data_IF_314413616507
#
_entry.id   IF_314413616507
#
_cell.length_a   1.000
_cell.length_b   1.000
_cell.length_c   1.000
_cell.angle_alpha   90.00
_cell.angle_beta   90.00
_cell.angle_gamma   90.00
#
_symmetry.space_group_name_H-M   'P 1'
#
loop_
_entity.id
_entity.type
_entity.pdbx_description
1 polymer ?
2 non-polymer ?
3 water ?
#
# COMPACT_ATOMS: atom_id res chain seq x y z
N UNK A 1 -18.32 22.57 4.97
CA UNK A 1 -17.43 23.20 4.04
C UNK A 1 -16.37 22.24 3.48
N UNK A 2 -16.80 21.22 2.74
CA UNK A 2 -15.84 20.36 2.06
C UNK A 2 -15.42 21.07 0.76
N UNK A 3 -14.19 20.89 0.23
CA UNK A 3 -13.77 21.47 -1.03
C UNK A 3 -14.64 21.01 -2.19
N UNK A 4 -14.68 21.84 -3.24
CA UNK A 4 -15.45 21.49 -4.43
C UNK A 4 -14.81 20.30 -5.13
N UNK A 5 -13.48 20.29 -5.07
CA UNK A 5 -12.66 19.24 -5.60
C UNK A 5 -11.76 18.77 -4.49
N UNK A 6 -11.81 17.47 -4.21
CA UNK A 6 -10.92 16.85 -3.27
C UNK A 6 -9.79 16.26 -4.11
N UNK A 7 -8.53 16.64 -3.82
CA UNK A 7 -7.35 16.18 -4.54
C UNK A 7 -6.79 14.96 -3.81
N UNK A 8 -6.77 13.80 -4.43
CA UNK A 8 -6.37 12.54 -3.79
C UNK A 8 -5.07 12.08 -4.43
N UNK A 9 -4.04 11.94 -3.59
CA UNK A 9 -2.75 11.45 -4.04
C UNK A 9 -2.66 9.93 -3.91
N UNK A 10 -2.00 9.31 -4.89
CA UNK A 10 -1.79 7.88 -4.89
C UNK A 10 -0.48 7.60 -5.64
N UNK A 11 0.14 6.46 -5.31
CA UNK A 11 1.34 6.00 -5.96
C UNK A 11 0.87 4.83 -6.83
N UNK A 12 0.95 5.10 -8.13
CA UNK A 12 0.42 4.17 -9.12
C UNK A 12 1.33 3.01 -9.50
N UNK A 13 2.13 2.47 -8.58
CA UNK A 13 2.98 1.32 -8.87
C UNK A 13 2.71 0.20 -7.85
N UNK A 14 1.46 -0.02 -7.47
CA UNK A 14 1.15 -1.04 -6.49
C UNK A 14 -0.13 -1.80 -6.89
N UNK A 15 -0.07 -2.52 -8.01
CA UNK A 15 -1.22 -3.22 -8.50
C UNK A 15 -1.52 -4.34 -7.52
N UNK A 16 -2.75 -4.79 -7.27
CA UNK A 16 -3.96 -4.35 -7.94
C UNK A 16 -4.63 -3.15 -7.25
N UNK A 17 -3.94 -2.44 -6.35
CA UNK A 17 -4.56 -1.38 -5.58
C UNK A 17 -4.49 -0.08 -6.34
N UNK A 18 -3.35 0.22 -6.95
CA UNK A 18 -3.22 1.46 -7.65
C UNK A 18 -2.20 1.27 -8.76
N UNK A 19 -2.58 1.43 -10.02
CA UNK A 19 -1.64 1.39 -11.12
C UNK A 19 -2.22 2.15 -12.29
N UNK A 20 -1.60 2.11 -13.45
CA UNK A 20 -2.11 2.81 -14.59
C UNK A 20 -2.33 1.82 -15.70
N UNK A 21 -3.36 2.01 -16.53
CA UNK A 21 -3.57 1.13 -17.67
C UNK A 21 -2.77 1.61 -18.89
N UNK A 22 -3.03 1.04 -20.07
CA UNK A 22 -2.28 1.40 -21.27
C UNK A 22 -2.44 2.82 -21.77
N UNK A 23 -3.59 3.41 -21.47
CA UNK A 23 -3.84 4.80 -21.83
C UNK A 23 -3.34 5.76 -20.76
N UNK A 24 -2.85 5.26 -19.61
CA UNK A 24 -2.42 6.10 -18.51
C UNK A 24 -3.55 6.48 -17.55
N UNK A 25 -4.73 5.91 -17.65
CA UNK A 25 -5.80 6.12 -16.67
C UNK A 25 -5.46 5.36 -15.40
N UNK A 26 -5.90 5.88 -14.25
CA UNK A 26 -5.64 5.31 -12.93
C UNK A 26 -6.59 4.12 -12.75
N UNK A 27 -6.11 2.96 -12.31
CA UNK A 27 -6.95 1.78 -12.12
C UNK A 27 -6.58 1.04 -10.84
N UNK A 28 -7.54 0.33 -10.26
CA UNK A 28 -7.24 -0.51 -9.12
C UNK A 28 -8.25 -0.35 -8.02
N UNK A 29 -8.17 -1.20 -7.02
CA UNK A 29 -9.14 -1.22 -5.93
C UNK A 29 -9.15 0.09 -5.16
N UNK A 30 -7.99 0.75 -4.94
CA UNK A 30 -7.94 2.04 -4.25
C UNK A 30 -8.66 3.12 -5.02
N UNK A 31 -8.55 3.05 -6.34
CA UNK A 31 -9.18 4.02 -7.23
C UNK A 31 -10.69 3.78 -7.19
N UNK A 32 -11.13 2.52 -7.25
CA UNK A 32 -12.54 2.20 -7.17
C UNK A 32 -13.19 2.64 -5.86
N UNK A 33 -12.52 2.39 -4.74
CA UNK A 33 -13.02 2.83 -3.46
C UNK A 33 -13.05 4.35 -3.36
N UNK A 34 -11.99 5.07 -3.78
CA UNK A 34 -11.96 6.54 -3.71
C UNK A 34 -13.09 7.12 -4.56
N UNK A 35 -13.25 6.64 -5.79
CA UNK A 35 -14.30 7.17 -6.65
C UNK A 35 -15.72 6.88 -6.14
N UNK A 36 -15.97 5.74 -5.55
CA UNK A 36 -17.29 5.44 -5.02
C UNK A 36 -17.57 6.34 -3.81
N UNK A 37 -16.59 6.49 -2.89
CA UNK A 37 -16.72 7.41 -1.75
C UNK A 37 -16.94 8.86 -2.24
N UNK A 38 -16.21 9.36 -3.25
CA UNK A 38 -16.42 10.72 -3.76
C UNK A 38 -17.83 10.91 -4.28
N UNK A 39 -18.37 9.89 -4.97
CA UNK A 39 -19.72 9.84 -5.50
C UNK A 39 -20.71 9.93 -4.34
N UNK A 40 -20.58 9.14 -3.27
CA UNK A 40 -21.44 9.27 -2.11
C UNK A 40 -21.29 10.56 -1.31
N UNK A 41 -20.10 11.19 -1.31
CA UNK A 41 -19.88 12.47 -0.64
C UNK A 41 -20.41 13.64 -1.42
N UNK A 42 -20.68 13.39 -2.69
CA UNK A 42 -21.15 14.39 -3.63
C UNK A 42 -20.14 15.50 -3.82
N UNK A 43 -18.87 15.10 -3.86
CA UNK A 43 -17.77 16.02 -4.16
C UNK A 43 -17.14 15.60 -5.48
N UNK A 44 -16.40 16.46 -6.13
CA UNK A 44 -15.63 16.08 -7.29
C UNK A 44 -14.23 15.69 -6.80
N UNK A 45 -13.52 14.71 -7.35
CA UNK A 45 -12.22 14.31 -6.85
C UNK A 45 -11.24 14.27 -7.98
N UNK A 46 -10.02 14.73 -7.79
CA UNK A 46 -9.00 14.65 -8.82
C UNK A 46 -7.94 13.69 -8.29
N UNK A 47 -7.44 12.77 -9.08
CA UNK A 47 -6.36 11.87 -8.64
C UNK A 47 -5.04 12.48 -9.08
N UNK A 48 -4.03 12.44 -8.21
CA UNK A 48 -2.72 13.01 -8.45
C UNK A 48 -1.70 11.92 -8.18
N UNK A 49 -0.87 11.52 -9.16
CA UNK A 49 0.11 10.45 -8.97
C UNK A 49 1.33 11.05 -8.30
N UNK A 50 1.96 10.34 -7.40
CA UNK A 50 3.13 10.79 -6.68
C UNK A 50 3.97 9.57 -6.31
N UNK A 51 5.26 9.73 -6.14
CA UNK A 51 6.05 8.69 -5.47
C UNK A 51 5.51 8.50 -4.07
N UNK A 52 5.49 7.28 -3.54
CA UNK A 52 4.99 7.00 -2.21
C UNK A 52 5.57 7.87 -1.11
N UNK A 53 6.90 8.13 -1.06
CA UNK A 53 7.47 8.91 0.02
C UNK A 53 7.18 10.40 -0.08
N UNK A 54 6.62 10.88 -1.19
CA UNK A 54 6.24 12.27 -1.30
C UNK A 54 4.80 12.49 -0.84
N UNK A 55 4.02 11.43 -0.56
CA UNK A 55 2.60 11.60 -0.30
C UNK A 55 2.26 12.32 1.01
N UNK A 56 2.80 11.88 2.13
CA UNK A 56 2.49 12.59 3.37
C UNK A 56 3.08 14.02 3.37
N UNK A 57 4.32 14.36 2.89
CA UNK A 57 4.76 15.74 2.65
C UNK A 57 3.78 16.56 1.82
N UNK A 58 3.32 16.04 0.69
CA UNK A 58 2.36 16.76 -0.13
C UNK A 58 1.05 17.06 0.57
N UNK A 59 0.57 16.10 1.35
CA UNK A 59 -0.63 16.28 2.15
C UNK A 59 -0.45 17.42 3.18
N UNK A 60 0.67 17.36 3.91
CA UNK A 60 0.95 18.34 4.91
C UNK A 60 1.11 19.72 4.29
N UNK A 61 1.65 19.81 3.07
CA UNK A 61 1.79 21.07 2.38
C UNK A 61 0.52 21.50 1.64
N UNK A 62 -0.60 20.77 1.71
CA UNK A 62 -1.87 21.03 1.03
C UNK A 62 -1.80 20.99 -0.48
N UNK A 63 -0.86 20.23 -1.05
CA UNK A 63 -0.83 20.03 -2.50
C UNK A 63 -1.87 18.99 -2.92
N UNK A 64 -2.29 18.15 -1.95
CA UNK A 64 -3.39 17.18 -2.10
C UNK A 64 -4.15 17.24 -0.78
N UNK A 65 -5.37 16.73 -0.79
CA UNK A 65 -6.25 16.77 0.35
C UNK A 65 -6.40 15.43 1.02
N UNK A 66 -6.11 14.32 0.34
CA UNK A 66 -6.27 13.02 0.94
C UNK A 66 -5.29 12.04 0.27
N UNK A 67 -4.95 10.94 0.96
CA UNK A 67 -4.08 9.93 0.40
C UNK A 67 -4.85 8.63 0.39
N UNK A 68 -4.95 7.98 -0.79
CA UNK A 68 -5.47 6.60 -0.82
C UNK A 68 -4.43 5.86 -1.64
N UNK A 69 -3.61 5.07 -0.94
CA UNK A 69 -2.46 4.46 -1.58
C UNK A 69 -1.97 3.30 -0.72
N UNK A 70 -2.87 2.41 -0.27
CA UNK A 70 -2.53 1.31 0.63
C UNK A 70 -1.75 1.82 1.86
N UNK A 71 -2.17 3.00 2.37
CA UNK A 71 -1.45 3.65 3.47
C UNK A 71 -1.82 3.05 4.81
N UNK A 72 -0.93 2.25 5.40
CA UNK A 72 -1.19 1.62 6.68
C UNK A 72 -1.34 2.62 7.82
N UNK A 73 -2.30 2.35 8.70
CA UNK A 73 -2.62 3.15 9.87
C UNK A 73 -1.68 2.69 10.96
N UNK A 74 -0.67 3.50 11.26
CA UNK A 74 0.31 3.11 12.29
C UNK A 74 0.33 4.18 13.36
N UNK A 75 0.85 3.78 14.50
CA UNK A 75 1.02 4.70 15.62
C UNK A 75 1.89 5.88 15.20
N UNK A 76 3.02 5.67 14.53
CA UNK A 76 3.86 6.76 14.09
C UNK A 76 3.19 7.77 13.15
N UNK A 77 2.53 7.27 12.12
CA UNK A 77 1.80 8.15 11.22
C UNK A 77 0.66 8.94 11.89
N UNK A 78 -0.02 8.39 12.90
CA UNK A 78 -1.09 9.10 13.62
C UNK A 78 -0.55 10.27 14.43
N UNK A 79 0.74 10.35 14.68
CA UNK A 79 1.29 11.50 15.35
C UNK A 79 1.30 12.65 14.36
N UNK A 80 1.32 12.36 13.06
CA UNK A 80 1.41 13.39 12.05
C UNK A 80 0.14 13.69 11.28
N UNK A 81 -0.63 12.65 10.95
CA UNK A 81 -1.81 12.83 10.11
C UNK A 81 -2.96 12.09 10.80
N UNK A 82 -4.15 12.20 10.22
CA UNK A 82 -5.35 11.55 10.67
C UNK A 82 -5.73 10.50 9.61
N UNK A 83 -6.53 9.50 10.00
CA UNK A 83 -6.96 8.47 9.06
C UNK A 83 -8.45 8.27 9.08
N UNK A 84 -9.06 7.95 7.95
CA UNK A 84 -10.42 7.42 7.97
C UNK A 84 -10.39 6.06 8.71
N UNK A 85 -11.55 5.43 8.89
CA UNK A 85 -11.66 4.04 9.29
C UNK A 85 -11.01 3.15 8.23
N UNK A 86 -10.77 1.91 8.59
CA UNK A 86 -10.08 0.95 7.76
C UNK A 86 -10.72 0.68 6.42
N UNK A 87 -9.97 0.76 5.35
CA UNK A 87 -10.41 0.38 4.02
C UNK A 87 -10.17 -1.11 3.78
N UNK A 88 -9.05 -1.73 4.15
CA UNK A 88 -8.82 -3.16 4.02
C UNK A 88 -7.57 -3.52 4.84
N UNK A 89 -7.32 -4.80 5.06
CA UNK A 89 -6.21 -5.26 5.88
C UNK A 89 -4.96 -5.31 5.01
N UNK A 90 -3.77 -5.26 5.61
CA UNK A 90 -2.57 -5.34 4.82
C UNK A 90 -1.47 -5.95 5.68
N UNK A 91 -1.06 -7.18 5.39
CA UNK A 91 0.10 -7.80 6.05
C UNK A 91 1.31 -7.74 5.16
N UNK A 92 2.51 -7.88 5.73
CA UNK A 92 3.75 -7.85 4.98
C UNK A 92 4.30 -9.26 4.78
N UNK A 93 4.95 -9.54 3.65
CA UNK A 93 5.51 -10.88 3.46
C UNK A 93 6.68 -10.80 2.48
N UNK A 94 7.71 -11.62 2.67
CA UNK A 94 8.87 -11.66 1.77
C UNK A 94 8.61 -12.50 0.52
N UNK A 95 9.17 -12.11 -0.61
CA UNK A 95 9.11 -12.92 -1.81
C UNK A 95 10.56 -13.15 -2.26
N UNK A 96 10.84 -14.31 -2.88
CA UNK A 96 12.15 -14.66 -3.36
C UNK A 96 11.95 -15.68 -4.47
N UNK A 97 13.02 -16.13 -5.12
CA UNK A 97 12.96 -17.19 -6.13
C UNK A 97 12.40 -18.47 -5.56
N UNK A 98 11.62 -19.19 -6.38
CA UNK A 98 11.03 -20.45 -6.00
C UNK A 98 12.10 -21.39 -5.52
N UNK A 99 11.90 -22.10 -4.43
CA UNK A 99 12.95 -22.99 -3.99
C UNK A 99 14.01 -22.32 -3.14
N UNK A 100 13.98 -20.99 -3.02
CA UNK A 100 14.86 -20.27 -2.12
C UNK A 100 14.75 -20.80 -0.68
N UNK A 101 15.87 -21.03 -0.02
CA UNK A 101 15.92 -21.26 1.42
C UNK A 101 15.59 -20.02 2.25
N UNK A 102 15.52 -18.81 1.66
CA UNK A 102 15.30 -17.58 2.41
C UNK A 102 14.03 -17.62 3.27
N UNK A 103 14.24 -17.18 4.48
CA UNK A 103 13.22 -17.05 5.49
C UNK A 103 13.30 -15.62 5.95
N UNK A 104 12.25 -15.01 6.50
CA UNK A 104 12.32 -13.64 7.01
C UNK A 104 13.16 -13.60 8.31
N UNK A 105 14.42 -14.06 8.38
CA UNK A 105 15.17 -14.04 9.63
C UNK A 105 16.53 -13.46 9.33
N UNK A 106 17.19 -12.98 10.36
CA UNK A 106 18.44 -12.29 10.21
C UNK A 106 19.49 -13.26 9.71
N UNK A 107 19.43 -14.45 10.26
CA UNK A 107 20.35 -15.53 9.97
C UNK A 107 20.24 -15.95 8.51
N UNK A 108 19.04 -15.95 7.94
CA UNK A 108 18.81 -16.29 6.56
C UNK A 108 19.22 -15.17 5.61
N UNK A 109 18.98 -13.94 6.04
CA UNK A 109 19.14 -12.78 5.18
C UNK A 109 20.46 -12.08 5.30
N UNK A 110 21.28 -12.34 6.33
CA UNK A 110 22.53 -11.59 6.47
C UNK A 110 23.36 -11.81 5.19
N UNK A 111 23.85 -10.68 4.65
CA UNK A 111 24.55 -10.72 3.37
C UNK A 111 23.65 -10.81 2.11
N UNK A 112 22.33 -10.85 2.21
CA UNK A 112 21.48 -10.89 1.03
C UNK A 112 21.09 -9.45 0.67
N UNK A 113 20.53 -9.20 -0.51
CA UNK A 113 20.16 -7.87 -0.94
C UNK A 113 18.66 -7.97 -0.92
N UNK A 114 18.01 -7.14 -0.11
CA UNK A 114 16.56 -7.13 0.10
C UNK A 114 16.02 -5.75 -0.31
N UNK A 115 15.05 -5.73 -1.21
CA UNK A 115 14.47 -4.48 -1.68
C UNK A 115 13.23 -4.10 -0.86
N UNK A 116 13.08 -2.79 -0.59
CA UNK A 116 11.92 -2.26 0.12
C UNK A 116 11.62 -0.91 -0.52
N UNK A 117 10.34 -0.54 -0.48
CA UNK A 117 9.89 0.75 -1.00
C UNK A 117 10.27 1.87 -0.03
N UNK A 118 10.90 2.90 -0.55
CA UNK A 118 11.25 4.08 0.25
C UNK A 118 9.95 4.76 0.78
N UNK A 119 9.93 4.94 2.07
CA UNK A 119 8.85 5.64 2.75
C UNK A 119 7.86 4.67 3.34
N UNK A 120 7.98 3.34 3.11
CA UNK A 120 7.03 2.36 3.60
C UNK A 120 7.29 1.88 5.01
N UNK A 121 6.29 1.23 5.59
CA UNK A 121 6.46 0.58 6.89
C UNK A 121 7.48 -0.56 6.74
N UNK A 122 7.57 -1.22 5.57
CA UNK A 122 8.57 -2.26 5.30
C UNK A 122 9.99 -1.70 5.35
N UNK A 123 10.22 -0.47 4.84
CA UNK A 123 11.53 0.16 4.87
C UNK A 123 11.86 0.40 6.34
N UNK A 124 10.94 0.91 7.16
CA UNK A 124 11.20 1.12 8.58
C UNK A 124 11.62 -0.16 9.30
N UNK A 125 10.86 -1.24 9.09
CA UNK A 125 11.11 -2.52 9.69
C UNK A 125 12.45 -3.06 9.29
N UNK A 126 12.73 -3.09 7.98
CA UNK A 126 13.96 -3.68 7.45
C UNK A 126 15.16 -2.84 7.85
N UNK A 127 15.05 -1.51 7.92
CA UNK A 127 16.18 -0.68 8.31
C UNK A 127 16.54 -0.92 9.75
N UNK A 128 15.56 -0.91 10.66
CA UNK A 128 15.86 -1.14 12.06
C UNK A 128 16.35 -2.56 12.36
N UNK A 129 15.66 -3.55 11.80
CA UNK A 129 15.93 -4.93 12.16
C UNK A 129 16.96 -5.69 11.39
N UNK A 130 17.17 -5.27 10.14
CA UNK A 130 18.01 -6.03 9.25
C UNK A 130 19.20 -5.22 8.78
N UNK A 131 19.03 -3.96 8.31
CA UNK A 131 20.14 -3.20 7.77
C UNK A 131 21.21 -2.99 8.83
N UNK A 132 20.85 -2.74 10.09
CA UNK A 132 21.83 -2.49 11.14
C UNK A 132 22.70 -3.72 11.39
N UNK A 133 22.16 -4.92 11.11
CA UNK A 133 22.84 -6.15 11.39
C UNK A 133 23.52 -6.73 10.17
N UNK A 134 23.68 -5.97 9.10
CA UNK A 134 24.41 -6.41 7.95
C UNK A 134 23.61 -7.02 6.82
N UNK A 135 22.28 -6.88 6.77
CA UNK A 135 21.56 -7.34 5.59
C UNK A 135 21.68 -6.17 4.63
N UNK A 136 21.88 -6.38 3.32
CA UNK A 136 21.93 -5.26 2.38
C UNK A 136 20.49 -4.84 2.01
N UNK A 137 19.91 -3.92 2.76
CA UNK A 137 18.55 -3.46 2.51
C UNK A 137 18.68 -2.28 1.56
N UNK A 138 18.03 -2.35 0.41
CA UNK A 138 18.10 -1.35 -0.63
C UNK A 138 16.73 -0.68 -0.74
N UNK A 139 16.63 0.64 -0.62
CA UNK A 139 15.36 1.37 -0.70
C UNK A 139 15.11 1.83 -2.13
N UNK A 140 13.88 1.67 -2.62
CA UNK A 140 13.56 1.98 -4.01
C UNK A 140 12.49 3.08 -4.10
N UNK A 141 12.53 3.86 -5.19
CA UNK A 141 11.56 4.93 -5.41
C UNK A 141 10.15 4.38 -5.62
N UNK A 142 9.99 3.21 -6.25
CA UNK A 142 8.65 2.63 -6.47
C UNK A 142 8.76 1.12 -6.52
N UNK A 143 7.63 0.41 -6.38
CA UNK A 143 7.62 -1.04 -6.31
C UNK A 143 7.90 -1.78 -7.62
N UNK A 144 7.60 -1.16 -8.76
CA UNK A 144 7.90 -1.81 -10.02
C UNK A 144 9.39 -1.97 -10.22
N UNK A 145 10.18 -0.97 -9.79
CA UNK A 145 11.65 -1.07 -9.83
C UNK A 145 12.12 -2.26 -8.98
N UNK A 146 11.46 -2.54 -7.84
CA UNK A 146 11.84 -3.67 -7.01
C UNK A 146 11.63 -5.00 -7.75
N UNK A 147 10.45 -5.19 -8.35
CA UNK A 147 10.18 -6.41 -9.10
C UNK A 147 11.15 -6.56 -10.28
N UNK A 148 11.48 -5.49 -10.98
CA UNK A 148 12.42 -5.58 -12.09
C UNK A 148 13.79 -6.03 -11.62
N UNK A 149 14.30 -5.50 -10.52
CA UNK A 149 15.59 -5.90 -10.07
C UNK A 149 15.62 -7.30 -9.49
N UNK A 150 14.51 -7.75 -8.92
CA UNK A 150 14.42 -9.10 -8.41
C UNK A 150 14.51 -10.04 -9.59
N UNK A 151 13.74 -9.86 -10.67
CA UNK A 151 13.81 -10.77 -11.79
C UNK A 151 15.15 -10.65 -12.53
N UNK A 152 15.81 -9.50 -12.46
CA UNK A 152 17.15 -9.32 -13.01
C UNK A 152 18.19 -10.02 -12.13
N UNK A 153 17.88 -10.52 -10.96
CA UNK A 153 18.87 -11.15 -10.13
C UNK A 153 19.69 -10.12 -9.39
N UNK A 154 19.35 -8.82 -9.33
CA UNK A 154 20.09 -7.89 -8.49
C UNK A 154 19.60 -7.93 -7.05
N UNK A 155 18.39 -8.45 -6.77
CA UNK A 155 17.91 -8.58 -5.41
C UNK A 155 17.68 -10.06 -5.19
N UNK A 156 17.87 -10.51 -3.93
CA UNK A 156 17.59 -11.87 -3.51
C UNK A 156 16.18 -11.96 -2.97
N UNK A 157 15.64 -10.86 -2.40
CA UNK A 157 14.33 -10.90 -1.80
C UNK A 157 13.71 -9.50 -1.78
N UNK A 158 12.39 -9.37 -1.60
CA UNK A 158 11.72 -8.08 -1.49
C UNK A 158 10.62 -8.18 -0.43
N UNK A 159 10.41 -7.13 0.37
CA UNK A 159 9.39 -7.13 1.41
C UNK A 159 8.39 -6.04 1.01
N UNK A 160 7.10 -6.34 1.01
CA UNK A 160 6.06 -5.39 0.59
C UNK A 160 4.74 -5.98 1.12
N UNK A 161 3.58 -5.32 0.89
CA UNK A 161 2.31 -5.90 1.31
C UNK A 161 2.04 -7.20 0.53
N UNK A 162 1.63 -8.21 1.30
CA UNK A 162 1.33 -9.55 0.80
C UNK A 162 0.43 -9.62 -0.44
N UNK A 163 -0.77 -9.01 -0.37
CA UNK A 163 -1.70 -9.01 -1.51
C UNK A 163 -1.13 -8.28 -2.71
N UNK A 164 -0.34 -7.20 -2.54
CA UNK A 164 0.23 -6.53 -3.72
C UNK A 164 1.21 -7.50 -4.41
N UNK A 165 2.10 -8.15 -3.63
CA UNK A 165 3.05 -9.12 -4.21
C UNK A 165 2.31 -10.29 -4.88
N UNK A 166 1.27 -10.81 -4.23
CA UNK A 166 0.51 -11.95 -4.74
C UNK A 166 -0.20 -11.63 -6.06
N UNK A 167 -1.12 -10.65 -6.02
CA UNK A 167 -1.90 -10.30 -7.17
C UNK A 167 -1.14 -9.50 -8.21
N UNK A 168 -0.27 -8.61 -7.76
CA UNK A 168 0.43 -7.75 -8.65
C UNK A 168 1.65 -8.44 -9.20
N UNK A 169 2.18 -9.57 -8.70
CA UNK A 169 3.42 -10.10 -9.26
C UNK A 169 3.42 -11.61 -9.35
N UNK A 170 3.25 -12.31 -8.23
CA UNK A 170 3.35 -13.75 -8.18
C UNK A 170 2.38 -14.41 -9.13
N UNK A 171 1.14 -13.91 -9.20
CA UNK A 171 0.14 -14.47 -10.11
C UNK A 171 0.23 -13.89 -11.52
N UNK A 172 1.31 -13.17 -11.83
CA UNK A 172 1.46 -12.57 -13.15
C UNK A 172 2.57 -13.35 -13.86
N UNK A 173 2.61 -13.34 -15.21
CA UNK A 173 3.70 -13.86 -16.04
C UNK A 173 5.09 -13.72 -15.45
N UNK A 174 5.41 -12.46 -15.14
CA UNK A 174 6.70 -12.12 -14.53
C UNK A 174 7.02 -12.81 -13.21
N UNK A 175 6.07 -13.23 -12.38
CA UNK A 175 6.41 -13.81 -11.10
C UNK A 175 6.31 -15.32 -11.02
N UNK A 176 6.15 -15.98 -12.16
CA UNK A 176 5.98 -17.43 -12.22
C UNK A 176 7.07 -18.23 -11.51
N UNK A 177 8.32 -17.74 -11.56
CA UNK A 177 9.43 -18.41 -10.91
C UNK A 177 9.75 -17.89 -9.50
N UNK A 178 8.79 -17.20 -8.86
CA UNK A 178 9.02 -16.62 -7.55
C UNK A 178 7.93 -17.09 -6.67
N UNK A 179 8.13 -16.98 -5.38
CA UNK A 179 7.17 -17.39 -4.39
C UNK A 179 7.37 -16.62 -3.11
N UNK A 180 6.42 -16.68 -2.21
CA UNK A 180 6.57 -16.16 -0.86
C UNK A 180 7.63 -16.95 -0.13
N UNK A 181 8.45 -16.26 0.64
CA UNK A 181 9.49 -16.91 1.38
C UNK A 181 9.11 -16.78 2.84
N UNK A 182 8.55 -17.86 3.40
CA UNK A 182 8.11 -17.87 4.80
C UNK A 182 6.71 -17.27 4.94
N UNK A 183 6.12 -17.27 6.13
CA UNK A 183 4.80 -16.71 6.41
C UNK A 183 4.83 -15.18 6.52
N UNK A 184 3.67 -14.50 6.64
CA UNK A 184 3.59 -13.06 6.84
C UNK A 184 4.45 -12.66 8.03
N UNK A 185 5.10 -11.50 7.94
CA UNK A 185 5.88 -10.95 9.03
C UNK A 185 4.92 -10.16 9.89
N UNK A 186 4.64 -10.58 11.10
CA UNK A 186 3.78 -9.82 11.95
C UNK A 186 4.64 -9.03 12.93
N UNK A 187 4.40 -7.74 12.98
CA UNK A 187 4.98 -6.89 13.98
C UNK A 187 4.02 -5.73 14.12
N UNK A 188 3.28 -5.67 15.22
CA UNK A 188 2.26 -4.64 15.43
C UNK A 188 2.78 -3.20 15.39
N UNK A 189 3.96 -3.00 16.00
CA UNK A 189 4.61 -1.72 16.03
C UNK A 189 4.93 -1.12 14.65
N UNK A 190 5.35 -1.96 13.72
CA UNK A 190 5.73 -1.41 12.44
C UNK A 190 4.65 -1.37 11.40
N UNK A 191 3.79 -2.40 11.37
CA UNK A 191 2.96 -2.52 10.21
C UNK A 191 1.59 -1.96 10.41
N UNK A 192 1.22 -1.61 11.64
CA UNK A 192 -0.07 -0.96 11.87
C UNK A 192 -1.30 -1.84 11.72
N UNK A 193 -2.48 -1.24 11.51
CA UNK A 193 -3.70 -1.99 11.46
C UNK A 193 -4.56 -1.73 10.25
N UNK A 194 -4.27 -2.32 9.10
CA UNK A 194 -5.06 -2.06 7.92
C UNK A 194 -4.66 -0.71 7.35
N UNK A 195 -5.28 -0.36 6.23
CA UNK A 195 -4.96 0.86 5.48
C UNK A 195 -6.13 1.84 5.59
N UNK A 196 -5.93 3.14 5.42
CA UNK A 196 -7.05 4.07 5.51
C UNK A 196 -6.70 5.29 4.66
N UNK A 197 -7.69 6.17 4.46
CA UNK A 197 -7.48 7.45 3.79
C UNK A 197 -6.66 8.33 4.75
N UNK A 198 -5.50 8.84 4.30
CA UNK A 198 -4.71 9.76 5.12
C UNK A 198 -5.21 11.19 4.90
N UNK A 199 -5.39 11.95 5.97
CA UNK A 199 -5.98 13.28 5.92
C UNK A 199 -5.25 14.19 6.89
N UNK A 200 -5.25 15.50 6.69
CA UNK A 200 -4.69 16.44 7.64
C UNK A 200 -5.50 16.37 8.94
N UNK A 201 -4.85 16.41 10.10
CA UNK A 201 -5.53 16.36 11.39
C UNK A 201 -6.68 17.32 11.61
N UNK A 202 -6.55 18.54 11.12
CA UNK A 202 -7.62 19.51 11.26
C UNK A 202 -8.78 19.35 10.28
N UNK A 203 -8.75 18.42 9.29
CA UNK A 203 -9.83 18.27 8.33
C UNK A 203 -10.82 17.24 8.80
N UNK A 204 -11.38 17.53 9.96
CA UNK A 204 -12.27 16.59 10.61
C UNK A 204 -13.58 16.45 9.82
N UNK A 205 -14.00 17.51 9.12
CA UNK A 205 -15.23 17.50 8.34
C UNK A 205 -15.01 16.55 7.16
N UNK A 206 -13.81 16.59 6.53
CA UNK A 206 -13.52 15.71 5.42
C UNK A 206 -13.43 14.25 5.92
N UNK A 207 -12.81 14.01 7.08
CA UNK A 207 -12.75 12.65 7.62
C UNK A 207 -14.16 12.09 7.87
N UNK A 208 -15.05 12.87 8.49
CA UNK A 208 -16.39 12.44 8.77
C UNK A 208 -17.13 12.07 7.49
N UNK A 209 -16.97 12.81 6.39
CA UNK A 209 -17.60 12.51 5.13
C UNK A 209 -17.08 11.21 4.51
N UNK A 210 -15.73 10.99 4.54
CA UNK A 210 -15.16 9.74 4.05
C UNK A 210 -15.64 8.58 4.91
N UNK A 211 -15.68 8.71 6.24
CA UNK A 211 -16.14 7.62 7.11
C UNK A 211 -17.59 7.23 6.91
N UNK A 212 -18.46 8.22 6.71
CA UNK A 212 -19.87 7.99 6.46
C UNK A 212 -20.05 7.30 5.11
N UNK A 213 -19.40 7.77 4.03
CA UNK A 213 -19.51 7.13 2.73
C UNK A 213 -18.97 5.70 2.78
N UNK A 214 -17.88 5.43 3.52
CA UNK A 214 -17.33 4.09 3.63
C UNK A 214 -18.32 3.16 4.33
N UNK A 215 -18.89 3.55 5.47
CA UNK A 215 -19.94 2.77 6.13
C UNK A 215 -21.09 2.45 5.19
N UNK A 216 -21.61 3.44 4.46
CA UNK A 216 -22.71 3.24 3.53
C UNK A 216 -22.37 2.28 2.41
N UNK A 217 -21.20 2.36 1.76
CA UNK A 217 -20.95 1.46 0.68
C UNK A 217 -20.60 0.07 1.22
N UNK A 218 -20.14 -0.10 2.48
CA UNK A 218 -19.95 -1.44 3.03
C UNK A 218 -21.30 -2.11 3.35
N UNK A 219 -22.17 -1.29 3.94
CA UNK A 219 -23.52 -1.66 4.37
C UNK A 219 -24.42 -2.20 3.28
N UNK A 220 -24.46 -1.53 2.14
CA UNK A 220 -25.35 -1.96 1.09
C UNK A 220 -24.76 -3.04 0.20
N UNK A 221 -23.54 -3.53 0.48
CA UNK A 221 -22.94 -4.56 -0.37
C UNK A 221 -22.09 -4.05 -1.54
N UNK A 222 -21.91 -2.74 -1.73
CA UNK A 222 -21.07 -2.23 -2.82
C UNK A 222 -19.59 -2.59 -2.60
N UNK A 223 -19.09 -2.56 -1.36
CA UNK A 223 -17.68 -2.90 -1.12
C UNK A 223 -17.39 -4.31 -1.64
N UNK A 224 -18.29 -5.26 -1.34
CA UNK A 224 -18.00 -6.63 -1.72
C UNK A 224 -18.14 -6.79 -3.21
N UNK A 225 -19.06 -6.08 -3.88
CA UNK A 225 -19.16 -6.14 -5.31
C UNK A 225 -17.86 -5.64 -5.88
N UNK A 226 -17.30 -4.56 -5.35
CA UNK A 226 -16.06 -4.02 -5.89
C UNK A 226 -14.85 -4.92 -5.64
N UNK A 227 -14.76 -5.50 -4.44
CA UNK A 227 -13.65 -6.32 -4.07
C UNK A 227 -13.56 -7.60 -4.91
N UNK A 228 -14.72 -8.15 -5.27
CA UNK A 228 -14.82 -9.38 -6.04
C UNK A 228 -14.23 -9.20 -7.42
N UNK A 229 -14.13 -7.97 -7.94
CA UNK A 229 -13.46 -7.75 -9.21
C UNK A 229 -11.96 -8.07 -9.15
N UNK A 230 -11.35 -8.05 -7.99
CA UNK A 230 -9.95 -8.29 -7.87
C UNK A 230 -9.59 -9.51 -7.04
N UNK A 231 -10.41 -9.84 -6.01
CA UNK A 231 -10.02 -10.78 -4.97
C UNK A 231 -11.05 -11.87 -4.80
N UNK A 232 -10.61 -13.06 -4.38
CA UNK A 232 -11.55 -14.13 -4.18
C UNK A 232 -11.50 -14.54 -2.71
N UNK A 233 -11.08 -13.64 -1.83
CA UNK A 233 -10.96 -13.92 -0.40
C UNK A 233 -11.38 -12.59 0.25
N UNK A 234 -11.60 -12.50 1.55
CA UNK A 234 -12.00 -11.25 2.15
C UNK A 234 -10.82 -10.32 2.42
N UNK A 235 -10.63 -9.33 1.56
CA UNK A 235 -9.52 -8.39 1.65
C UNK A 235 -9.68 -7.49 2.87
N UNK A 236 -10.91 -7.26 3.31
CA UNK A 236 -11.14 -6.37 4.41
C UNK A 236 -10.51 -6.92 5.67
N UNK A 237 -10.30 -8.25 5.72
CA UNK A 237 -9.93 -8.93 6.94
C UNK A 237 -11.24 -8.76 7.67
N UNK A 238 -11.24 -8.48 8.94
CA UNK A 238 -12.43 -7.93 9.56
C UNK A 238 -11.92 -7.51 10.90
#
# INVERSE_FOLDING_TARGET
>A
ALPQTVRIGTDTTYAPFSSKDAKGEFIGFDIDLGNEMCKRMQVKCTWVASDFDALIPSLKAKKIDAIISSLSITDKRQQEIAFSDKLYAADSRLIAAKGSPIQPTLESLKGKHVGVLQGSTQEAYANDNWRTKGVDVVAYANQDLIYSDLTAGRLDAALQDEVAASEGFLKQPAGKEYAFAGPSVKDKKYFGDGTGVGLRKDDTELKAAFDKALTELRQDGTYDKMAKKYFDFNVYGDK
#
